data_IF_088662031257
#
_entry.id   IF_088662031257
#
_cell.length_a   1.000
_cell.length_b   1.000
_cell.length_c   1.000
_cell.angle_alpha   90.00
_cell.angle_beta   90.00
_cell.angle_gamma   90.00
#
_symmetry.space_group_name_H-M   'P 1'
#
loop_
_entity.id
_entity.type
_entity.pdbx_description
1 polymer ?
#
# COMPACT_ATOMS: atom_id res chain seq x y z
N UNK A 1 0.64 -2.45 -18.05
CA UNK A 1 1.35 -3.73 -17.33
C UNK A 1 1.31 -4.93 -18.26
N UNK A 2 3.13 -5.33 -18.31
CA UNK A 2 3.33 -6.38 -18.88
C UNK A 2 1.81 -7.86 -18.61
N UNK A 3 1.42 -8.06 -19.55
CA UNK A 3 0.31 -9.11 -20.21
C UNK A 3 1.52 -10.48 -20.03
N UNK A 4 1.34 -11.39 -18.90
CA UNK A 4 2.15 -12.19 -19.19
C UNK A 4 1.31 -13.16 -20.28
N UNK A 5 1.75 -13.18 -22.08
CA UNK A 5 0.72 -14.00 -22.60
C UNK A 5 0.93 -15.05 -22.57
N UNK A 6 1.92 -16.16 -22.10
CA UNK A 6 2.00 -17.34 -22.02
C UNK A 6 0.49 -17.68 -21.35
N UNK A 7 -0.58 -17.49 -20.40
CA UNK A 7 -1.12 -17.82 -20.20
C UNK A 7 -2.71 -17.66 -20.78
N UNK A 8 -3.42 -18.29 -21.49
CA UNK A 8 -4.46 -17.78 -22.74
C UNK A 8 -5.41 -17.48 -22.35
N UNK A 9 -4.80 -17.04 -20.51
CA UNK A 9 -6.74 -16.12 -20.36
C UNK A 9 -6.82 -15.03 -20.65
N UNK A 10 -7.70 -15.03 -21.20
CA UNK A 10 -8.18 -13.24 -21.41
C UNK A 10 -8.47 -12.52 -20.05
N UNK A 11 -7.52 -11.61 -20.09
CA UNK A 11 -7.55 -10.36 -19.31
C UNK A 11 -8.82 -10.39 -18.80
N UNK A 12 -9.41 -10.37 -17.70
CA UNK A 12 -10.19 -10.09 -16.73
C UNK A 12 -10.62 -8.20 -16.89
N UNK A 13 -11.74 -7.53 -17.64
CA UNK A 13 -12.01 -6.29 -18.04
C UNK A 13 -11.96 -5.78 -16.87
N UNK A 14 -10.59 -5.07 -16.22
CA UNK A 14 -9.58 -4.21 -15.47
C UNK A 14 -9.70 -2.61 -15.81
N UNK A 15 -10.39 -2.24 -15.05
CA UNK A 15 -10.71 -0.80 -14.37
C UNK A 15 -9.09 -0.35 -14.39
N UNK A 16 -7.88 -0.05 -15.77
CA UNK A 16 -6.88 0.20 -15.57
C UNK A 16 -6.64 1.82 -14.92
N UNK A 17 -7.30 2.38 -15.14
CA UNK A 17 -7.07 3.61 -14.31
C UNK A 17 -7.50 3.75 -12.58
N UNK A 18 -8.40 2.93 -12.04
CA UNK A 18 -8.92 2.47 -10.78
C UNK A 18 -8.12 2.15 -10.04
N UNK A 19 -7.00 1.13 -10.80
CA UNK A 19 -5.99 0.25 -10.27
C UNK A 19 -5.00 0.95 -9.75
N UNK A 20 -4.80 2.20 -11.22
CA UNK A 20 -3.17 2.78 -11.14
C UNK A 20 -3.64 4.12 -10.08
N UNK A 21 -4.72 4.17 -10.25
CA UNK A 21 -4.87 5.20 -8.59
C UNK A 21 -4.68 4.81 -7.31
N UNK A 22 -5.11 3.78 -7.23
CA UNK A 22 -5.26 2.86 -6.33
C UNK A 22 -3.77 2.54 -5.91
N UNK A 23 -2.80 2.19 -6.75
CA UNK A 23 -1.69 1.30 -6.72
C UNK A 23 -0.50 2.91 -6.22
N UNK A 24 -0.69 3.73 -7.18
CA UNK A 24 -0.58 5.12 -6.88
C UNK A 24 -0.21 5.60 -5.42
N UNK A 25 -1.49 5.67 -4.70
CA UNK A 25 -2.16 5.68 -3.12
C UNK A 25 -1.08 4.92 -2.35
N UNK A 26 -1.42 3.58 -3.02
CA UNK A 26 -0.64 2.65 -1.84
C UNK A 26 0.97 2.75 -1.95
N UNK A 27 1.68 3.07 -3.37
CA UNK A 27 3.24 3.29 -3.24
C UNK A 27 3.45 4.64 -2.20
N UNK A 28 2.94 5.69 -2.71
CA UNK A 28 3.32 6.98 -1.35
C UNK A 28 2.97 6.52 -0.47
N UNK A 29 2.26 5.37 0.19
CA UNK A 29 1.63 5.13 1.64
C UNK A 29 2.94 4.49 2.30
N UNK A 30 3.46 3.74 1.36
CA UNK A 30 4.45 2.96 2.06
C UNK A 30 5.98 3.63 2.06
N UNK A 31 6.00 4.77 0.91
CA UNK A 31 6.92 5.72 0.92
C UNK A 31 6.58 6.75 2.43
N UNK A 32 5.72 6.69 2.63
CA UNK A 32 5.32 7.62 3.93
C UNK A 32 5.90 6.97 4.83
N UNK A 33 5.33 5.41 5.14
CA UNK A 33 5.88 4.74 6.09
C UNK A 33 7.44 4.45 6.56
N UNK A 34 8.37 4.62 5.27
CA UNK A 34 9.46 4.03 5.18
C UNK A 34 10.15 5.20 5.51
N UNK A 35 9.67 6.81 5.44
CA UNK A 35 10.08 7.70 6.58
C UNK A 35 10.37 7.83 7.59
N UNK A 36 9.23 7.16 8.28
CA UNK A 36 9.24 6.37 10.01
C UNK A 36 10.08 5.82 10.27
N UNK A 37 11.31 5.80 10.41
CA UNK A 37 12.66 4.97 10.65
C UNK A 37 12.62 4.92 11.80
N UNK A 38 11.59 5.06 12.71
CA UNK A 38 11.35 4.83 14.03
C UNK A 38 10.49 3.71 14.27
N UNK A 39 9.86 3.56 13.50
CA UNK A 39 8.38 2.62 13.08
C UNK A 39 9.69 0.98 12.99
N UNK A 40 10.22 1.43 12.08
CA UNK A 40 11.02 0.14 11.07
C UNK A 40 12.18 -1.08 12.11
N UNK A 41 12.56 0.23 13.23
CA UNK A 41 13.27 -0.53 14.16
C UNK A 41 12.60 -0.90 15.62
N UNK A 42 11.38 -0.43 15.42
CA UNK A 42 10.66 -0.74 16.37
C UNK A 42 9.65 -2.39 15.91
N UNK A 43 9.81 -2.52 14.83
CA UNK A 43 8.97 -3.54 13.74
C UNK A 43 9.63 -5.14 14.56
N UNK A 44 11.12 -4.99 14.42
CA UNK A 44 11.23 -6.49 14.86
C UNK A 44 11.00 -7.60 16.00
N UNK A 45 9.93 -6.71 16.55
CA UNK A 45 10.16 -7.34 17.96
C UNK A 45 8.22 -7.48 18.75
N UNK A 46 7.57 -7.18 17.50
CA UNK A 46 6.14 -7.31 17.91
C UNK A 46 5.16 -7.18 16.47
N UNK A 47 4.56 -7.99 16.44
CA UNK A 47 3.55 -8.01 15.06
C UNK A 47 2.11 -7.44 15.38
N UNK A 48 1.90 -7.74 16.89
CA UNK A 48 0.44 -6.72 17.22
C UNK A 48 0.91 -5.75 16.84
N UNK A 49 1.91 -4.96 17.66
CA UNK A 49 2.32 -3.69 17.76
C UNK A 49 2.62 -3.01 15.98
N UNK A 50 2.81 -3.73 15.32
CA UNK A 50 3.05 -3.74 14.07
C UNK A 50 1.57 -3.06 13.56
N UNK A 51 0.28 -4.19 13.70
CA UNK A 51 -1.04 -3.73 12.85
C UNK A 51 -1.49 -2.24 13.22
N UNK A 52 -1.80 -2.74 14.80
CA UNK A 52 -1.91 -1.21 15.48
C UNK A 52 -1.64 0.17 14.78
N UNK A 53 0.22 0.08 14.66
CA UNK A 53 0.74 1.34 14.26
C UNK A 53 0.39 1.49 12.73
N UNK A 54 0.11 0.36 11.79
CA UNK A 54 0.08 0.20 10.37
C UNK A 54 -1.51 1.30 10.55
N UNK A 55 -2.68 0.53 10.88
CA UNK A 55 -3.86 0.84 11.17
C UNK A 55 -3.87 2.45 11.58
N UNK A 56 -2.73 3.04 12.94
CA UNK A 56 -3.22 4.26 12.97
C UNK A 56 -2.26 5.19 12.02
N UNK A 57 -0.94 4.60 11.27
CA UNK A 57 -0.72 5.54 10.01
C UNK A 57 -1.57 5.65 9.01
N UNK A 58 -2.55 4.62 8.52
CA UNK A 58 -3.44 4.17 7.76
C UNK A 58 -4.39 5.63 7.93
N UNK A 59 -4.87 5.99 8.99
CA UNK A 59 -5.91 6.32 9.87
C UNK A 59 -5.46 8.19 9.35
N UNK A 60 -4.15 8.51 10.00
CA UNK A 60 -3.42 9.68 9.82
C UNK A 60 -3.39 10.07 8.58
N UNK A 61 -3.06 9.30 7.81
CA UNK A 61 -3.02 9.06 6.07
C UNK A 61 -4.31 9.82 5.15
N UNK A 62 -4.96 8.68 5.44
CA UNK A 62 -6.37 9.23 5.21
C UNK A 62 -6.91 10.02 5.52
N UNK A 63 -6.65 10.73 6.66
CA UNK A 63 -6.93 12.29 7.63
C UNK A 63 -6.32 13.16 7.11
N UNK A 64 -5.16 13.45 6.24
CA UNK A 64 -4.30 14.66 5.91
C UNK A 64 -4.22 14.52 4.12
N UNK A 65 -4.46 13.04 3.70
CA UNK A 65 -4.73 13.13 2.13
C UNK A 65 -6.13 13.68 1.87
N UNK A 66 -7.12 13.13 2.51
CA UNK A 66 -8.53 13.26 2.53
C UNK A 66 -8.42 12.34 1.24
N UNK A 67 -7.82 11.21 1.03
CA UNK A 67 -8.50 10.13 -0.50
C UNK A 67 -9.90 9.60 -0.76
#
# INVERSE_FOLDING_TARGET
MPVNTRNGRKPKPYKVELYRKTRSAVERFFGWIKNFRRIIIRYEKLESTYKALVTIASIIIHLRYRI
#
